data_IF_345310630651
#
_entry.id   IF_345310630651
#
_cell.length_a   1.000
_cell.length_b   1.000
_cell.length_c   1.000
_cell.angle_alpha   90.00
_cell.angle_beta   90.00
_cell.angle_gamma   90.00
#
_symmetry.space_group_name_H-M   'P 1'
#
loop_
_entity.id
_entity.type
_entity.pdbx_description
1 polymer ?
#
# COMPACT_ATOMS: atom_id res chain seq x y z
N UNK A 1 -11.78 -43.59 -21.73
CA UNK A 1 -10.96 -43.10 -20.80
C UNK A 1 -10.58 -41.63 -20.93
N UNK A 2 -10.06 -41.18 -22.26
CA UNK A 2 -9.84 -39.45 -22.97
C UNK A 2 -10.82 -38.85 -22.33
N UNK A 3 -11.99 -38.95 -22.43
CA UNK A 3 -12.71 -38.14 -22.28
C UNK A 3 -13.11 -37.61 -20.41
N UNK A 4 -12.97 -38.54 -19.57
CA UNK A 4 -13.06 -37.85 -18.27
C UNK A 4 -10.98 -37.50 -17.85
N UNK A 5 -9.98 -38.03 -17.80
CA UNK A 5 -8.98 -37.50 -18.52
C UNK A 5 -8.96 -35.72 -18.88
N UNK A 6 -9.77 -35.48 -19.75
CA UNK A 6 -9.76 -34.33 -20.30
C UNK A 6 -10.69 -33.61 -19.47
N UNK A 7 -12.07 -34.22 -18.67
CA UNK A 7 -12.90 -33.19 -17.65
C UNK A 7 -11.87 -33.06 -16.63
N UNK A 8 -11.00 -33.86 -16.06
CA UNK A 8 -10.76 -34.18 -14.84
C UNK A 8 -8.97 -32.91 -15.24
N UNK A 9 -8.73 -32.79 -16.20
CA UNK A 9 -7.77 -32.00 -16.53
C UNK A 9 -8.30 -30.37 -16.24
N UNK A 10 -9.41 -30.33 -17.02
CA UNK A 10 -9.84 -28.51 -17.01
C UNK A 10 -10.14 -28.27 -16.06
N UNK A 11 -10.78 -29.25 -14.67
CA UNK A 11 -11.20 -28.42 -13.23
C UNK A 11 -9.53 -28.13 -12.74
N UNK A 12 -8.37 -29.26 -12.50
CA UNK A 12 -7.51 -28.61 -12.34
C UNK A 12 -6.94 -27.26 -12.91
N UNK A 13 -6.95 -26.96 -14.10
CA UNK A 13 -6.54 -25.83 -14.53
C UNK A 13 -7.26 -24.61 -14.19
N UNK A 14 -8.72 -24.76 -13.83
CA UNK A 14 -9.87 -23.47 -12.72
C UNK A 14 -8.95 -23.15 -11.84
N UNK A 15 -8.52 -23.87 -11.22
CA UNK A 15 -8.05 -24.28 -9.52
C UNK A 15 -6.75 -23.27 -9.14
N UNK A 16 -6.58 -23.75 -10.48
CA UNK A 16 -4.42 -22.35 -10.08
C UNK A 16 -4.92 -21.06 -10.12
N UNK A 17 -6.25 -20.46 -10.83
CA UNK A 17 -6.84 -18.99 -10.71
C UNK A 17 -7.30 -18.41 -9.82
N UNK A 18 -6.92 -18.52 -8.36
CA UNK A 18 -7.86 -18.30 -6.94
C UNK A 18 -6.75 -17.36 -6.95
N UNK A 19 -5.49 -17.10 -7.47
CA UNK A 19 -4.55 -16.03 -6.98
C UNK A 19 -4.74 -14.45 -7.88
N UNK A 20 -4.72 -14.93 -8.89
CA UNK A 20 -4.75 -13.43 -10.10
C UNK A 20 -6.26 -13.11 -9.83
N UNK A 21 -7.42 -13.99 -10.03
CA UNK A 21 -8.77 -13.15 -9.98
C UNK A 21 -8.77 -12.56 -8.42
N UNK A 22 -8.03 -12.77 -7.44
CA UNK A 22 -8.10 -12.27 -6.01
C UNK A 22 -7.45 -10.91 -6.06
N UNK A 23 -5.86 -10.62 -7.06
CA UNK A 23 -5.64 -10.01 -7.34
C UNK A 23 -6.06 -8.70 -8.00
N UNK A 24 -7.19 -9.12 -9.23
CA UNK A 24 -7.62 -7.92 -10.00
C UNK A 24 -8.99 -7.29 -8.90
N UNK A 25 -9.77 -8.06 -8.02
CA UNK A 25 -10.41 -7.37 -7.38
C UNK A 25 -9.97 -6.73 -5.95
N UNK A 26 -8.74 -7.26 -5.23
CA UNK A 26 -8.25 -6.44 -4.21
C UNK A 26 -7.41 -5.39 -4.64
N UNK A 27 -6.23 -5.76 -5.36
CA UNK A 27 -5.49 -4.60 -6.07
C UNK A 27 -6.01 -3.32 -7.13
N UNK A 28 -6.07 -4.39 -8.41
CA UNK A 28 -6.46 -3.53 -9.61
C UNK A 28 -7.77 -2.48 -9.42
N UNK A 29 -8.88 -3.07 -8.72
CA UNK A 29 -10.21 -2.47 -8.23
C UNK A 29 -9.89 -1.63 -6.77
N UNK A 30 -10.03 -2.34 -5.67
CA UNK A 30 -10.57 -2.37 -4.08
C UNK A 30 -9.39 -1.20 -3.71
N UNK A 31 -7.94 -1.39 -3.79
CA UNK A 31 -6.78 -0.99 -3.28
C UNK A 31 -6.80 0.40 -3.87
N UNK A 32 -6.85 0.20 -5.31
CA UNK A 32 -6.60 1.44 -6.63
C UNK A 32 -7.77 2.41 -6.28
N UNK A 33 -9.23 2.33 -5.87
CA UNK A 33 -10.54 3.12 -5.67
C UNK A 33 -10.35 3.70 -4.47
N UNK A 34 -9.88 3.32 -3.29
CA UNK A 34 -9.61 3.63 -1.84
C UNK A 34 -8.32 4.49 -2.08
N UNK A 35 -7.33 4.22 -2.77
CA UNK A 35 -6.25 5.29 -2.58
C UNK A 35 -6.97 6.21 -3.70
N UNK A 36 -7.45 6.37 -4.67
CA UNK A 36 -8.25 7.64 -5.38
C UNK A 36 -9.30 8.78 -4.60
N UNK A 37 -9.86 7.87 -3.58
CA UNK A 37 -10.68 8.31 -2.94
C UNK A 37 -9.65 8.85 -1.97
N UNK A 38 -8.82 8.65 -1.35
CA UNK A 38 -7.84 9.53 0.12
C UNK A 38 -7.22 10.82 -1.01
N UNK A 39 -6.68 10.17 -2.11
CA UNK A 39 -6.18 11.46 -3.14
C UNK A 39 -7.50 12.82 -3.59
N UNK A 40 -8.90 12.23 -3.38
CA UNK A 40 -9.75 13.22 -3.97
C UNK A 40 -10.51 14.31 -2.13
N UNK A 41 -9.96 13.10 -1.13
CA UNK A 41 -9.74 13.92 -0.15
C UNK A 41 -9.07 14.74 0.89
N UNK A 42 -7.60 15.19 -0.36
CA UNK A 42 -6.63 15.59 -0.22
C UNK A 42 -5.71 15.06 0.97
N UNK A 43 -5.81 13.86 1.33
CA UNK A 43 -5.15 13.05 2.19
C UNK A 43 -3.19 13.70 2.38
N UNK A 44 -3.00 13.52 1.15
CA UNK A 44 -1.52 14.02 1.36
C UNK A 44 -1.32 15.21 2.29
N UNK A 45 -1.91 16.40 2.22
CA UNK A 45 -2.06 17.40 2.60
C UNK A 45 -2.31 17.28 4.28
N UNK A 46 -3.68 16.51 4.41
CA UNK A 46 -4.46 16.42 5.80
C UNK A 46 -3.63 15.30 6.76
N UNK A 47 -3.63 13.61 6.15
CA UNK A 47 -3.23 12.95 6.49
C UNK A 47 -1.91 12.41 5.83
N UNK A 48 -0.62 12.73 5.33
CA UNK A 48 0.47 12.96 5.07
C UNK A 48 1.10 10.96 5.86
N UNK A 49 0.95 10.74 6.50
CA UNK A 49 1.25 9.53 7.10
C UNK A 49 0.39 8.23 6.58
N UNK A 50 -0.98 8.46 7.04
CA UNK A 50 -1.54 7.55 5.83
C UNK A 50 -1.98 7.35 4.69
N UNK A 51 -1.85 8.46 3.80
CA UNK A 51 -1.45 8.57 2.45
C UNK A 51 -0.61 8.62 2.08
N UNK A 52 0.69 8.49 2.23
CA UNK A 52 2.03 7.89 2.20
C UNK A 52 2.12 6.33 2.27
N UNK A 53 1.61 5.70 3.79
CA UNK A 53 1.64 4.27 3.38
C UNK A 53 1.04 3.49 2.59
N UNK A 54 -0.35 3.93 2.25
CA UNK A 54 -1.21 3.59 1.64
C UNK A 54 -1.10 3.82 -0.19
N UNK A 55 -0.13 5.01 -0.57
CA UNK A 55 -0.02 4.88 -2.14
C UNK A 55 1.88 3.90 -1.83
N UNK A 56 2.65 3.67 -0.78
CA UNK A 56 3.56 2.71 -0.99
C UNK A 56 3.33 0.89 -0.81
N UNK A 57 2.29 0.96 -0.23
CA UNK A 57 1.49 -0.54 -0.27
C UNK A 57 1.03 -0.46 -1.23
N UNK A 58 0.62 0.15 -2.08
CA UNK A 58 -0.09 0.23 -3.45
C UNK A 58 0.72 -0.41 -4.49
N UNK A 59 1.79 0.46 -4.46
CA UNK A 59 3.21 0.42 -5.26
C UNK A 59 3.89 -1.23 -5.20
N UNK A 60 4.02 -1.35 -3.63
CA UNK A 60 4.56 -2.79 -3.69
C UNK A 60 3.45 -3.87 -3.59
N UNK A 61 2.27 -4.01 -4.04
CA UNK A 61 1.07 -4.76 -3.95
C UNK A 61 1.52 -5.24 -6.01
N UNK A 62 1.64 -4.17 -6.89
CA UNK A 62 1.81 -4.21 -8.09
C UNK A 62 3.38 -4.60 -8.13
N UNK A 63 4.40 -4.28 -7.87
CA UNK A 63 5.57 -4.84 -8.03
C UNK A 63 5.61 -6.52 -7.24
N UNK A 64 4.82 -6.71 -6.16
CA UNK A 64 4.23 -8.29 -5.97
C UNK A 64 3.89 -9.09 -7.08
N UNK A 65 3.03 -8.42 -7.79
CA UNK A 65 1.90 -9.12 -8.98
C UNK A 65 2.56 -9.08 -10.22
N UNK A 66 3.99 -8.34 -10.14
CA UNK A 66 4.79 -8.46 -11.51
C UNK A 66 5.66 -9.58 -11.54
N UNK A 67 6.03 -9.76 -10.39
CA UNK A 67 6.72 -11.11 -9.80
C UNK A 67 6.23 -12.22 -9.65
N UNK A 68 4.58 -12.26 -10.24
CA UNK A 68 3.93 -13.56 -9.77
C UNK A 68 3.28 -13.66 -8.29
N UNK A 69 3.84 -13.21 -7.28
CA UNK A 69 3.54 -13.12 -6.32
C UNK A 69 1.86 -12.88 -5.83
N UNK A 70 1.02 -13.31 -6.09
CA UNK A 70 -0.11 -12.58 -6.17
C UNK A 70 -0.87 -12.97 -4.45
N UNK A 71 -0.72 -13.86 -3.70
CA UNK A 71 -0.73 -13.97 -2.22
C UNK A 71 0.13 -12.66 -1.70
N UNK A 72 1.16 -12.06 -2.20
CA UNK A 72 1.53 -10.87 -1.43
C UNK A 72 1.13 -9.67 -1.87
N UNK A 73 0.47 -9.65 -3.48
CA UNK A 73 0.12 -8.49 -3.57
C UNK A 73 -1.63 -8.53 -2.87
N UNK A 74 -1.94 -9.54 -2.79
CA UNK A 74 -2.82 -9.56 -2.38
C UNK A 74 -2.89 -9.09 -1.03
N UNK A 75 -1.85 -8.81 -0.21
CA UNK A 75 -1.85 -8.73 1.48
C UNK A 75 -1.57 -7.43 1.33
N UNK A 76 -0.55 -6.66 0.32
CA UNK A 76 -0.30 -5.46 0.03
C UNK A 76 -1.34 -4.54 -0.22
N UNK A 77 -2.51 -5.17 -1.37
CA UNK A 77 -3.62 -4.34 -1.63
C UNK A 77 -4.51 -4.13 -0.52
N UNK A 78 -4.82 -5.18 0.31
CA UNK A 78 -5.28 -5.15 1.74
C UNK A 78 -4.84 -3.69 2.69
N UNK A 79 -3.61 -4.00 3.20
CA UNK A 79 -3.12 -3.00 3.54
C UNK A 79 -2.91 -1.28 2.89
N UNK A 80 -2.44 -1.78 1.70
CA UNK A 80 -3.12 -0.06 1.02
C UNK A 80 -4.78 0.47 1.27
N UNK A 81 -5.59 -0.46 1.55
CA UNK A 81 -7.18 -0.29 1.52
C UNK A 81 -7.25 0.09 2.76
N UNK A 82 -6.52 -0.39 3.68
CA UNK A 82 -6.82 -0.29 5.48
C UNK A 82 -6.44 1.35 5.40
N UNK A 83 -5.33 1.43 4.95
CA UNK A 83 -4.38 3.03 4.76
C UNK A 83 -5.23 4.15 4.54
N UNK A 84 -5.30 3.87 3.27
CA UNK A 84 -6.33 4.90 2.71
C UNK A 84 -7.64 4.74 3.41
N UNK A 85 -8.16 4.29 3.76
CA UNK A 85 -9.66 4.28 4.49
C UNK A 85 -9.26 5.23 5.36
N UNK A 86 -8.44 4.91 6.43
CA UNK A 86 -8.02 5.80 7.02
C UNK A 86 -7.60 7.22 7.00
N UNK A 87 -6.44 7.19 5.66
CA UNK A 87 -6.04 8.64 5.36
C UNK A 87 -7.20 9.37 4.87
N UNK A 88 -8.39 9.06 4.55
CA UNK A 88 -9.62 9.54 4.19
C UNK A 88 -10.34 10.22 5.48
N UNK A 89 -10.65 9.53 6.71
CA UNK A 89 -11.33 10.05 7.80
C UNK A 89 -10.15 10.98 7.98
N UNK A 90 -8.81 10.56 8.40
CA UNK A 90 -8.09 11.67 9.16
C UNK A 90 -7.88 12.75 8.21
N UNK A 91 -8.15 12.95 6.53
CA UNK A 91 -8.26 14.24 6.20
C UNK A 91 -9.59 14.72 6.09
N UNK A 92 -10.73 14.12 5.93
CA UNK A 92 -11.62 15.04 6.79
C UNK A 92 -12.20 15.63 7.67
N UNK A 93 -11.38 15.26 9.26
CA UNK A 93 -11.42 15.35 10.23
C UNK A 93 -10.49 17.07 10.45
N UNK A 94 -9.45 16.48 9.70
CA UNK A 94 -8.14 17.66 9.68
C UNK A 94 -9.25 18.69 8.83
N UNK A 95 -9.89 18.74 7.77
CA UNK A 95 -10.28 19.29 6.74
C UNK A 95 -11.46 20.53 8.03
N UNK A 96 -12.17 19.74 8.57
CA UNK A 96 -13.04 20.17 9.74
C UNK A 96 -12.61 20.98 10.85
N UNK A 97 -11.56 20.72 11.14
CA UNK A 97 -10.59 21.04 12.45
C UNK A 97 -9.79 21.37 12.21
N UNK A 98 -9.01 22.94 12.06
CA UNK A 98 -7.32 23.18 11.53
C UNK A 98 -7.01 22.97 12.90
N UNK A 99 -7.12 22.52 14.08
CA UNK A 99 -6.26 22.00 15.67
C UNK A 99 -5.61 20.58 14.97
N UNK A 100 -6.29 19.94 14.41
CA UNK A 100 -5.78 18.10 13.52
C UNK A 100 -4.96 18.04 12.79
N UNK A 101 -4.89 19.18 12.21
CA UNK A 101 -4.04 19.48 10.59
C UNK A 101 -2.65 18.49 11.24
N UNK A 102 -2.38 18.24 10.65
CA UNK A 102 -0.47 18.14 10.24
C UNK A 102 0.52 18.93 10.66
N UNK A 103 0.98 19.18 11.71
CA UNK A 103 2.37 20.05 11.95
C UNK A 103 3.03 20.26 10.96
N UNK A 104 3.08 21.21 10.30
CA UNK A 104 4.00 21.75 8.82
C UNK A 104 5.23 22.10 9.61
N UNK A 105 5.93 21.32 9.46
CA UNK A 105 7.70 20.52 9.94
C UNK A 105 8.47 21.66 8.95
N UNK A 106 8.72 22.56 9.18
CA UNK A 106 9.86 23.71 8.65
C UNK A 106 10.96 23.27 8.47
N UNK A 107 11.56 23.64 7.07
CA UNK A 107 12.70 22.32 6.76
C UNK A 107 13.81 22.80 7.31
N UNK A 108 13.98 23.33 8.49
CA UNK A 108 15.18 23.40 9.43
C UNK A 108 15.22 22.29 10.54
N UNK A 109 13.87 21.59 10.59
CA UNK A 109 14.04 20.58 11.70
C UNK A 109 14.29 18.77 10.92
N UNK A 110 14.61 19.14 9.42
CA UNK A 110 15.45 17.45 8.98
C UNK A 110 16.68 17.28 10.04
N UNK A 111 16.40 15.85 10.68
CA UNK A 111 17.38 15.25 11.90
C UNK A 111 18.74 15.22 11.13
N UNK A 112 18.84 15.42 9.64
CA UNK A 112 20.27 14.87 8.82
C UNK A 112 20.54 15.92 7.52
N UNK A 113 20.92 17.12 8.12
CA UNK A 113 21.60 18.01 7.65
C UNK A 113 22.69 18.83 8.34
N UNK A 114 22.43 18.34 9.78
CA UNK A 114 23.96 18.81 11.09
C UNK A 114 24.73 18.04 10.90
N UNK A 115 25.80 19.07 10.88
CA UNK A 115 27.15 18.09 10.96
C UNK A 115 27.65 17.50 11.75
N UNK A 116 27.51 16.31 11.94
CA UNK A 116 27.55 14.87 12.76
C UNK A 116 28.34 14.62 11.98
N UNK A 117 29.92 15.13 11.59
CA UNK A 117 30.62 13.79 11.65
C UNK A 117 30.37 12.23 11.87
N UNK A 118 30.31 11.56 11.18
CA UNK A 118 30.23 9.98 11.43
C UNK A 118 30.81 9.55 12.73
N UNK A 119 30.41 8.83 13.72
CA UNK A 119 31.48 8.71 15.32
C UNK A 119 31.89 8.01 14.44
N UNK A 120 33.22 7.51 14.07
CA UNK A 120 33.83 6.37 14.08
C UNK A 120 33.63 5.18 14.75
N UNK A 121 33.43 4.05 14.31
CA UNK A 121 32.67 2.71 14.34
C UNK A 121 33.82 2.17 15.24
N UNK A 122 32.98 2.18 16.63
CA UNK A 122 34.03 1.19 17.29
C UNK A 122 34.33 -0.61 17.22
N UNK A 123 35.13 -0.14 16.68
CA UNK A 123 35.90 -1.72 16.77
C UNK A 123 36.24 -2.06 17.93
N UNK A 124 35.59 -3.49 18.22
CA UNK A 124 35.29 -3.92 19.70
C UNK A 124 36.95 -5.39 19.38
N UNK A 125 37.11 -5.15 20.28
CA UNK A 125 38.39 -6.54 20.12
C UNK A 125 38.72 -7.88 20.11
#
# INVERSE_FOLDING_TARGET
MEMRVIASALVIMTAVACGPIAYVNEVTRRASTSVDAARAAQADKYAPYYWTRATQYLHQARVKAAKSDWQGANRFGRLATEAADQAVIDAEIAAKDPSKRPLELKPEVAPAKGDSKPAPAKDEP
#
